data_IF_017548114130
#
_entry.id   IF_017548114130
#
_cell.length_a   1.000
_cell.length_b   1.000
_cell.length_c   1.000
_cell.angle_alpha   90.00
_cell.angle_beta   90.00
_cell.angle_gamma   90.00
#
_symmetry.space_group_name_H-M   'P 1'
#
loop_
_entity.id
_entity.type
_entity.pdbx_description
1 polymer ?
#
# COMPACT_ATOMS: atom_id res chain seq x y z
N UNK A 1 -50.79 57.42 -19.75
CA UNK A 1 -51.75 57.23 -20.29
C UNK A 1 -52.35 56.01 -20.66
N UNK A 2 -53.03 54.68 -20.49
CA UNK A 2 -53.25 53.49 -20.39
C UNK A 2 -54.49 53.52 -21.08
N UNK A 3 -55.11 52.15 -22.29
CA UNK A 3 -56.41 51.51 -21.88
C UNK A 3 -56.10 50.94 -23.46
N UNK A 4 -55.66 49.02 -22.74
CA UNK A 4 -57.32 48.57 -23.03
C UNK A 4 -57.82 48.44 -24.01
N UNK A 5 -58.32 47.62 -24.75
CA UNK A 5 -58.60 46.33 -24.65
C UNK A 5 -58.98 45.50 -26.34
N UNK A 6 -58.09 44.30 -26.27
CA UNK A 6 -59.27 43.70 -26.93
C UNK A 6 -59.41 41.78 -26.52
N UNK A 7 -60.51 41.65 -26.16
CA UNK A 7 -61.01 40.32 -25.18
C UNK A 7 -60.65 38.88 -26.32
N UNK A 8 -60.36 37.97 -25.37
CA UNK A 8 -61.17 36.48 -25.89
C UNK A 8 -60.38 35.67 -25.21
N UNK A 9 -60.87 34.54 -24.59
CA UNK A 9 -60.70 33.77 -24.34
C UNK A 9 -61.51 32.42 -24.69
N UNK A 10 -61.00 31.08 -24.87
CA UNK A 10 -61.11 29.96 -24.19
C UNK A 10 -60.25 29.03 -23.86
N UNK A 11 -60.21 28.85 -22.65
CA UNK A 11 -60.34 27.04 -22.17
C UNK A 11 -59.50 26.01 -22.89
N UNK A 12 -58.36 25.41 -22.09
CA UNK A 12 -58.74 24.63 -21.27
C UNK A 12 -56.98 23.57 -21.19
N UNK A 13 -57.37 23.91 -19.55
CA UNK A 13 -56.60 22.28 -18.61
C UNK A 13 -55.63 21.36 -19.57
N UNK A 14 -54.69 21.49 -18.91
CA UNK A 14 -53.82 20.60 -18.47
C UNK A 14 -53.16 20.59 -16.73
N UNK A 15 -53.40 19.79 -15.63
CA UNK A 15 -52.46 19.78 -15.17
C UNK A 15 -51.48 18.65 -14.43
N UNK A 16 -50.60 19.05 -14.71
CA UNK A 16 -48.87 18.30 -15.01
C UNK A 16 -49.07 18.28 -13.59
N UNK A 17 -49.30 17.41 -12.64
CA UNK A 17 -48.25 17.25 -11.25
C UNK A 17 -47.05 16.72 -11.46
N UNK A 18 -45.95 17.15 -11.99
CA UNK A 18 -44.55 17.10 -11.74
C UNK A 18 -44.14 16.99 -10.30
N UNK A 19 -44.01 15.33 -10.03
CA UNK A 19 -43.35 15.10 -8.38
C UNK A 19 -42.17 15.11 -8.99
N UNK A 20 -41.22 15.55 -7.76
CA UNK A 20 -39.89 16.03 -7.69
C UNK A 20 -39.86 14.42 -6.57
N UNK A 21 -38.78 13.29 -7.20
CA UNK A 21 -38.40 12.28 -6.22
C UNK A 21 -36.67 12.71 -6.18
N UNK A 22 -36.96 13.09 -4.78
CA UNK A 22 -35.05 13.66 -4.25
C UNK A 22 -34.53 12.04 -3.83
N UNK A 23 -33.89 11.50 -4.76
CA UNK A 23 -32.78 10.48 -4.66
C UNK A 23 -31.73 10.45 -3.77
N UNK A 24 -31.76 10.27 -2.41
CA UNK A 24 -30.76 9.81 -1.42
C UNK A 24 -29.52 9.00 -1.95
N UNK A 25 -28.99 9.90 -2.12
CA UNK A 25 -27.59 9.19 -2.53
C UNK A 25 -26.78 8.92 -0.99
N UNK A 26 -26.44 7.64 -0.60
CA UNK A 26 -25.83 7.73 0.85
C UNK A 26 -24.84 6.41 0.35
N UNK A 27 -23.85 6.51 0.40
CA UNK A 27 -22.67 6.30 0.39
C UNK A 27 -22.49 4.49 0.99
N UNK A 28 -22.07 3.37 -0.23
CA UNK A 28 -21.47 2.31 0.12
C UNK A 28 -20.27 2.53 0.51
N UNK A 29 -19.61 2.16 1.84
CA UNK A 29 -18.84 1.96 2.44
C UNK A 29 -18.16 0.61 2.18
N UNK A 30 -17.14 0.65 1.21
CA UNK A 30 -15.88 -0.12 1.15
C UNK A 30 -15.37 -0.34 2.50
N UNK A 31 -15.49 -0.95 2.86
CA UNK A 31 -14.88 -1.74 4.31
C UNK A 31 -13.92 -2.29 3.30
N UNK A 32 -12.54 -1.70 3.03
CA UNK A 32 -11.20 -2.17 3.11
C UNK A 32 -11.34 -2.97 3.99
N UNK A 33 -11.18 -4.49 3.46
CA UNK A 33 -10.85 -5.27 4.31
C UNK A 33 -9.36 -5.41 4.11
N UNK A 34 -8.29 -5.41 5.33
CA UNK A 34 -7.30 -4.66 5.41
C UNK A 34 -6.58 -6.44 4.78
N UNK A 35 -6.55 -6.78 3.84
CA UNK A 35 -6.09 -7.99 3.17
C UNK A 35 -4.53 -8.44 3.67
N UNK A 36 -4.81 -9.75 4.10
CA UNK A 36 -3.04 -10.79 4.24
C UNK A 36 -2.36 -10.02 3.25
N UNK A 37 -1.09 -9.90 3.73
CA UNK A 37 -0.16 -9.13 2.78
C UNK A 37 -0.06 -9.79 2.11
N UNK A 38 -0.59 -10.45 1.09
CA UNK A 38 -0.18 -11.42 -0.17
C UNK A 38 0.63 -10.35 -0.90
N UNK A 39 0.88 -10.87 -2.49
CA UNK A 39 1.10 -10.20 -3.60
C UNK A 39 0.61 -9.16 -4.07
N UNK A 40 -0.69 -8.65 -3.88
CA UNK A 40 -1.42 -7.16 -3.94
C UNK A 40 -0.74 -6.24 -3.49
N UNK A 41 -0.10 -6.56 -1.62
CA UNK A 41 0.13 -5.58 -0.61
C UNK A 41 1.46 -4.87 -0.81
N UNK A 42 2.24 -5.90 -1.71
CA UNK A 42 3.76 -5.98 -2.26
C UNK A 42 3.45 -5.15 -3.58
N UNK A 43 2.57 -5.47 -4.64
CA UNK A 43 2.30 -5.25 -5.52
C UNK A 43 2.01 -3.39 -5.26
N UNK A 44 1.10 -2.91 -4.37
CA UNK A 44 0.64 -2.05 -4.75
C UNK A 44 1.24 -0.59 -3.65
N UNK A 45 2.98 -1.36 -3.28
CA UNK A 45 3.41 -0.58 -2.33
C UNK A 45 4.19 0.97 -3.23
N UNK A 46 4.17 2.21 -2.79
CA UNK A 46 5.26 2.81 -3.22
C UNK A 46 6.52 2.71 -3.60
N UNK A 47 7.35 2.45 -4.67
CA UNK A 47 8.68 2.73 -5.02
C UNK A 47 9.75 3.64 -3.75
N UNK A 48 10.28 2.99 -3.51
CA UNK A 48 11.85 3.41 -2.97
C UNK A 48 12.68 3.58 -3.58
N UNK A 49 13.70 4.62 -3.08
CA UNK A 49 15.21 4.53 -3.71
C UNK A 49 15.66 2.88 -3.02
N UNK A 50 16.90 2.29 -4.01
CA UNK A 50 17.25 1.13 -3.83
C UNK A 50 18.31 1.56 -2.87
N UNK A 51 18.55 1.05 -1.73
CA UNK A 51 20.02 0.62 -0.98
C UNK A 51 20.46 -0.93 -1.21
N UNK A 52 20.62 -1.25 -2.30
CA UNK A 52 20.99 -2.50 -2.95
C UNK A 52 20.75 -3.60 -3.11
N UNK A 53 20.96 -4.75 -3.35
CA UNK A 53 20.89 -6.16 -3.24
C UNK A 53 21.64 -7.10 -3.10
N UNK A 54 21.57 -8.31 -2.04
CA UNK A 54 22.52 -9.27 -1.49
C UNK A 54 21.63 -10.45 -1.67
N UNK A 55 22.55 -11.43 -1.70
CA UNK A 55 22.39 -12.88 -1.83
C UNK A 55 23.27 -13.07 -0.22
N UNK A 56 22.53 -13.93 1.03
CA UNK A 56 23.37 -14.27 1.95
C UNK A 56 23.44 -15.45 1.86
N UNK A 57 24.57 -15.94 2.00
CA UNK A 57 25.27 -16.87 2.47
C UNK A 57 24.37 -18.01 3.45
N UNK A 58 24.21 -19.19 3.39
CA UNK A 58 23.65 -19.66 4.54
C UNK A 58 25.03 -19.54 5.51
N UNK A 59 23.76 -19.48 6.87
CA UNK A 59 24.88 -19.21 8.11
C UNK A 59 24.88 -17.68 8.67
N UNK A 60 25.30 -16.90 7.20
CA UNK A 60 25.65 -15.70 6.85
C UNK A 60 24.99 -14.51 8.12
N UNK A 61 24.59 -13.49 8.87
CA UNK A 61 23.57 -12.85 9.01
C UNK A 61 23.38 -11.79 8.36
N UNK A 62 22.75 -11.02 8.33
CA UNK A 62 22.22 -10.04 7.45
C UNK A 62 22.89 -8.72 7.66
N UNK A 63 23.11 -8.46 9.30
CA UNK A 63 24.02 -7.47 9.92
C UNK A 63 25.41 -7.44 9.15
N UNK A 64 25.78 -8.79 9.15
CA UNK A 64 26.94 -9.50 8.76
C UNK A 64 27.28 -8.98 7.56
N UNK A 65 26.78 -9.28 6.46
CA UNK A 65 26.70 -9.42 4.81
C UNK A 65 26.43 -8.36 4.42
N UNK A 66 25.53 -7.07 5.15
CA UNK A 66 24.53 -6.45 4.39
C UNK A 66 24.65 -5.36 4.99
N UNK A 67 25.62 -4.89 5.65
CA UNK A 67 26.42 -3.49 6.23
C UNK A 67 26.36 -2.40 5.56
N UNK A 68 26.55 -2.45 3.97
CA UNK A 68 26.26 -1.11 3.39
C UNK A 68 25.07 -0.87 3.23
N UNK A 69 24.07 -1.58 2.69
CA UNK A 69 22.54 -1.91 2.27
C UNK A 69 21.98 -1.27 3.75
N UNK A 70 22.74 -1.65 4.82
CA UNK A 70 21.93 -1.58 6.66
C UNK A 70 22.11 0.39 6.36
N UNK A 71 23.42 0.25 6.19
CA UNK A 71 24.19 2.06 6.59
C UNK A 71 23.29 2.96 5.55
N UNK A 72 22.73 2.36 4.15
CA UNK A 72 22.07 2.74 3.53
C UNK A 72 20.61 3.20 3.87
N UNK A 73 20.19 2.30 4.48
CA UNK A 73 18.77 2.51 5.32
C UNK A 73 18.50 3.20 6.31
N UNK A 74 19.62 3.53 7.19
CA UNK A 74 19.54 4.20 8.12
C UNK A 74 19.82 5.20 7.98
N UNK A 75 20.47 5.65 6.67
CA UNK A 75 20.71 7.37 6.05
C UNK A 75 19.24 7.66 5.61
N UNK A 76 18.69 6.91 4.78
CA UNK A 76 17.67 7.14 4.49
C UNK A 76 16.17 7.30 5.48
N UNK A 77 16.60 6.63 6.54
CA UNK A 77 15.49 7.21 7.26
C UNK A 77 15.72 8.11 8.37
N UNK A 78 17.15 8.97 8.27
CA UNK A 78 17.53 10.13 8.83
C UNK A 78 17.26 10.94 8.43
N UNK A 79 17.40 11.29 7.39
CA UNK A 79 16.93 11.73 5.61
C UNK A 79 15.65 11.87 5.39
N UNK A 80 14.50 11.07 6.06
CA UNK A 80 13.55 10.87 5.43
C UNK A 80 12.87 10.77 3.56
N UNK A 81 13.72 10.50 3.10
CA UNK A 81 14.10 9.72 2.05
C UNK A 81 13.53 8.32 1.52
N UNK A 82 13.37 7.60 2.43
CA UNK A 82 13.23 6.03 2.01
C UNK A 82 14.02 5.42 2.12
N UNK A 83 14.00 4.37 1.61
CA UNK A 83 14.95 3.14 1.16
C UNK A 83 14.55 1.99 1.38
N UNK A 84 15.32 0.90 0.10
CA UNK A 84 14.52 -0.33 0.33
C UNK A 84 15.84 -1.37 -0.04
N UNK A 85 16.07 -1.96 0.88
CA UNK A 85 17.41 -3.01 0.46
C UNK A 85 16.46 -4.43 0.23
N UNK A 86 17.09 -5.53 -1.44
CA UNK A 86 16.57 -6.79 -1.46
C UNK A 86 17.71 -7.36 -0.81
N UNK A 87 16.93 -8.38 0.07
CA UNK A 87 18.00 -9.59 0.62
C UNK A 87 17.38 -11.04 0.01
N UNK A 88 18.09 -11.36 -0.62
CA UNK A 88 17.96 -13.46 -0.81
C UNK A 88 18.68 -14.30 -0.07
N UNK A 89 17.84 -15.04 0.61
CA UNK A 89 18.51 -16.13 1.22
C UNK A 89 18.10 -17.39 0.64
N UNK A 90 18.79 -18.44 0.83
CA UNK A 90 18.54 -19.74 0.62
C UNK A 90 18.07 -20.43 1.55
N UNK A 91 17.14 -21.41 1.48
CA UNK A 91 17.01 -22.65 2.26
C UNK A 91 18.09 -23.72 2.59
N UNK A 92 17.64 -24.57 3.48
CA UNK A 92 18.64 -25.48 3.47
C UNK A 92 18.57 -26.25 2.19
N UNK A 93 17.20 -26.37 1.74
CA UNK A 93 17.20 -26.97 0.07
C UNK A 93 17.69 -26.72 -0.69
N UNK A 94 18.00 -25.42 -0.56
CA UNK A 94 18.76 -24.44 -1.87
C UNK A 94 17.13 -23.34 -2.57
N UNK A 95 16.30 -23.47 -1.92
CA UNK A 95 14.89 -22.86 -2.38
C UNK A 95 15.11 -21.11 -1.93
N UNK A 96 14.92 -20.06 -3.11
CA UNK A 96 14.97 -18.88 -2.77
C UNK A 96 13.94 -18.20 -1.56
N UNK A 97 13.77 -17.92 -0.90
CA UNK A 97 13.26 -16.81 0.19
C UNK A 97 13.90 -15.42 -0.37
N UNK A 98 12.94 -14.15 -0.52
CA UNK A 98 13.19 -12.53 -0.69
C UNK A 98 12.92 -12.29 0.11
N UNK A 99 13.43 -11.27 1.01
CA UNK A 99 13.32 -10.01 1.73
C UNK A 99 13.10 -9.13 1.55
N UNK A 100 12.29 -8.18 0.99
CA UNK A 100 11.85 -6.42 1.17
C UNK A 100 12.24 -5.50 2.45
N UNK A 101 13.09 -5.32 3.19
CA UNK A 101 13.31 -4.07 3.85
C UNK A 101 13.65 -2.86 3.44
N UNK A 102 12.42 -2.65 4.20
CA UNK A 102 12.22 -0.93 3.92
C UNK A 102 12.22 0.27 4.41
N UNK A 103 12.42 1.59 4.72
CA UNK A 103 12.34 2.35 4.89
C UNK A 103 11.31 3.39 4.62
N UNK A 104 10.13 3.74 5.21
CA UNK A 104 9.35 4.45 4.56
C UNK A 104 9.92 5.94 4.87
N UNK A 105 9.16 7.39 3.92
CA UNK A 105 9.41 8.75 3.97
C UNK A 105 8.50 8.95 5.40
N UNK A 106 7.69 8.13 6.23
CA UNK A 106 7.11 8.11 7.29
C UNK A 106 7.85 7.89 8.63
N UNK A 107 9.10 7.26 8.17
CA UNK A 107 9.91 6.68 9.21
C UNK A 107 9.78 5.52 9.64
N UNK A 108 8.77 4.85 9.20
CA UNK A 108 8.41 3.39 9.53
C UNK A 108 9.25 2.30 8.89
N UNK A 109 9.40 1.56 9.30
CA UNK A 109 10.13 -0.12 8.84
C UNK A 109 9.38 -0.93 8.72
N UNK A 110 9.28 -1.55 6.76
CA UNK A 110 8.54 -2.60 6.90
C UNK A 110 9.54 -3.53 6.29
N UNK A 111 9.30 -4.70 6.80
CA UNK A 111 9.73 -6.17 5.94
C UNK A 111 8.16 -6.78 4.61
N UNK A 112 8.58 -6.93 3.39
CA UNK A 112 8.00 -8.26 2.73
C UNK A 112 8.81 -9.24 2.34
N UNK A 113 8.47 -10.38 2.51
CA UNK A 113 9.01 -11.94 2.05
C UNK A 113 8.20 -12.46 1.50
N UNK A 114 8.97 -12.63 0.02
CA UNK A 114 8.50 -13.49 -0.75
C UNK A 114 8.90 -15.39 -0.62
N UNK A 115 8.16 -16.23 0.52
CA UNK A 115 8.46 -17.21 -0.02
C UNK A 115 8.11 -18.13 -1.05
N UNK A 116 7.47 -17.70 -1.81
CA UNK A 116 6.65 -18.44 -3.01
C UNK A 116 7.39 -19.25 -3.92
N UNK A 117 8.70 -19.42 -3.27
CA UNK A 117 9.73 -20.00 -4.18
C UNK A 117 10.13 -21.36 -3.47
N UNK A 118 9.47 -21.31 -2.14
CA UNK A 118 10.09 -22.46 -1.11
C UNK A 118 9.41 -23.64 -0.99
N UNK A 119 9.78 -24.15 -1.88
CA UNK A 119 8.48 -25.89 -2.07
C UNK A 119 8.26 -26.51 -0.87
N UNK A 120 9.06 -26.38 -0.23
CA UNK A 120 8.97 -27.41 0.73
C UNK A 120 8.26 -26.53 2.32
N UNK A 121 8.43 -25.31 2.61
CA UNK A 121 8.12 -24.37 3.58
C UNK A 121 6.49 -23.56 3.25
N UNK A 122 6.35 -22.81 3.98
CA UNK A 122 5.30 -21.78 3.57
C UNK A 122 5.53 -21.42 2.00
N UNK A 123 4.64 -21.59 1.41
CA UNK A 123 4.40 -20.88 0.08
C UNK A 123 3.66 -19.66 0.11
N UNK A 124 4.27 -18.74 0.59
CA UNK A 124 3.38 -17.12 0.47
C UNK A 124 4.00 -16.27 0.52
N UNK A 125 3.47 -14.89 0.57
CA UNK A 125 3.87 -13.75 0.68
C UNK A 125 3.65 -13.21 2.27
N UNK A 126 4.66 -12.36 3.03
CA UNK A 126 4.01 -12.11 4.74
C UNK A 126 4.98 -10.80 4.74
N UNK A 127 4.26 -9.92 5.58
CA UNK A 127 4.56 -8.56 5.27
C UNK A 127 4.70 -8.22 7.35
N UNK A 128 5.28 -7.16 7.76
CA UNK A 128 5.75 -6.82 9.44
C UNK A 128 6.31 -5.12 9.02
N UNK A 129 5.72 -4.36 10.07
CA UNK A 129 5.99 -3.08 9.96
C UNK A 129 6.06 -2.39 11.38
N UNK A 130 7.07 -1.64 11.85
CA UNK A 130 6.92 -0.83 13.15
C UNK A 130 6.91 0.62 12.74
N UNK A 131 5.73 1.40 13.16
CA UNK A 131 5.53 2.71 13.27
C UNK A 131 6.93 3.52 14.20
N UNK A 132 7.59 2.92 14.97
CA UNK A 132 8.31 3.85 15.94
C UNK A 132 9.51 2.90 15.97
N UNK A 133 10.50 2.76 14.65
CA UNK A 133 11.56 1.12 15.22
C UNK A 133 12.51 2.38 15.91
N UNK A 134 13.33 1.54 16.58
CA UNK A 134 14.55 1.80 17.28
C UNK A 134 15.67 1.59 16.44
N UNK A 135 16.10 0.58 15.51
CA UNK A 135 16.65 0.55 14.05
C UNK A 135 16.09 0.29 13.31
N UNK A 136 16.84 -0.12 11.92
CA UNK A 136 16.16 -0.27 10.96
C UNK A 136 15.66 -1.71 10.52
N UNK A 137 16.18 -2.83 11.09
CA UNK A 137 15.81 -4.00 10.63
C UNK A 137 14.58 -4.45 11.67
N UNK A 138 14.06 -3.72 12.40
CA UNK A 138 12.96 -3.64 13.87
C UNK A 138 12.14 -3.59 12.82
N UNK A 139 11.28 -4.32 12.59
CA UNK A 139 9.82 -4.53 11.87
C UNK A 139 8.40 -5.23 12.85
N UNK A 140 9.04 -5.24 13.89
CA UNK A 140 7.42 -6.14 14.58
C UNK A 140 7.49 -4.81 16.10
N UNK A 141 6.82 -4.40 16.12
CA UNK A 141 6.47 -2.82 17.40
C UNK A 141 5.00 -2.78 17.10
#
# INVERSE_FOLDING_TARGET
MARQTDMESPRRWVVALSGLVIGLAGVSACSADAGDPGDGSFEARAPLPSCGSLVLDQGISLERAGRDGITCLAAALRSGKGGELKVQALTTEGDPIVSYYRVTKQRTTEVYVDSTRDKFGGVDWSYSSCSKPTSVLEVNC
#
